data_IF_561917919833
#
_entry.id   IF_561917919833
#
_cell.length_a   1.000
_cell.length_b   1.000
_cell.length_c   1.000
_cell.angle_alpha   90.00
_cell.angle_beta   90.00
_cell.angle_gamma   90.00
#
_symmetry.space_group_name_H-M   'P 1'
#
loop_
_entity.id
_entity.type
_entity.pdbx_description
1 polymer ?
#
# COMPACT_ATOMS: atom_id res chain seq x y z
N UNK A 1 -3.66 5.73 17.82
CA UNK A 1 -2.67 5.21 16.95
C UNK A 1 -3.03 4.97 15.22
N UNK A 2 -1.86 4.60 14.91
CA UNK A 2 -2.05 5.20 12.85
C UNK A 2 -0.95 3.39 12.53
N UNK A 3 -1.46 3.42 11.42
CA UNK A 3 -1.04 1.92 10.72
C UNK A 3 -0.46 2.53 9.06
N UNK A 4 0.63 1.65 8.88
CA UNK A 4 1.15 1.82 7.92
C UNK A 4 -0.07 0.71 7.07
N UNK A 5 -0.80 1.02 5.87
CA UNK A 5 -1.12 -0.12 5.23
C UNK A 5 -0.70 -0.24 3.49
N UNK A 6 0.64 0.42 3.44
CA UNK A 6 1.11 -0.09 1.94
C UNK A 6 3.02 0.65 1.97
N UNK A 7 3.58 -0.18 1.68
CA UNK A 7 5.21 0.29 1.16
C UNK A 7 5.86 -0.45 -0.09
N UNK A 8 7.02 0.15 -0.41
CA UNK A 8 7.80 -0.55 -1.28
C UNK A 8 7.51 -2.49 -0.97
N UNK A 9 7.95 -2.85 -0.07
CA UNK A 9 7.68 -4.51 -0.18
C UNK A 9 5.98 -4.94 -0.45
N UNK A 10 5.36 -4.44 -0.38
CA UNK A 10 3.53 -4.70 -0.54
C UNK A 10 2.38 -4.09 -0.37
N UNK A 11 1.59 -4.88 -0.07
CA UNK A 11 0.16 -3.92 0.56
C UNK A 11 -0.30 -4.43 2.50
N UNK A 12 -0.66 -3.96 2.73
CA UNK A 12 -1.40 -4.63 3.97
C UNK A 12 -2.58 -4.10 4.64
N UNK A 13 -3.44 -3.93 2.95
CA UNK A 13 -4.88 -2.90 3.20
C UNK A 13 -5.77 -3.78 3.60
N UNK A 14 -5.94 -5.37 2.37
CA UNK A 14 -6.48 -6.26 1.92
C UNK A 14 -5.60 -7.38 1.17
N UNK A 15 -6.57 -8.43 0.96
CA UNK A 15 -5.70 -9.41 0.24
C UNK A 15 -7.02 -10.12 -0.66
N UNK A 16 -6.87 -10.78 -1.90
CA UNK A 16 -8.06 -11.20 -3.04
C UNK A 16 -9.22 -12.35 -2.30
N UNK A 17 -8.46 -12.89 -1.52
CA UNK A 17 -8.97 -13.68 -0.56
C UNK A 17 -10.15 -13.25 0.22
N UNK A 18 -9.53 -12.12 1.04
CA UNK A 18 -10.30 -11.91 1.98
C UNK A 18 -11.28 -10.70 1.48
N UNK A 19 -11.00 -10.18 0.72
CA UNK A 19 -11.79 -9.16 -0.27
C UNK A 19 -12.23 -9.44 -1.88
N UNK A 20 -13.00 -10.63 -1.88
CA UNK A 20 -13.35 -10.91 -3.61
C UNK A 20 -13.99 -10.00 -4.59
N UNK A 21 -14.53 -9.29 -4.08
CA UNK A 21 -15.71 -8.24 -4.58
C UNK A 21 -14.41 -6.72 -4.94
N UNK A 22 -13.60 -6.87 -4.76
CA UNK A 22 -12.62 -5.89 -4.76
C UNK A 22 -11.76 -5.81 -5.81
N UNK A 23 -11.40 -5.34 -7.22
CA UNK A 23 -11.04 -5.56 -8.14
C UNK A 23 -9.75 -4.45 -7.86
N UNK A 24 -9.24 -4.22 -6.92
CA UNK A 24 -7.81 -3.57 -6.51
C UNK A 24 -7.22 -4.61 -5.31
N UNK A 25 -8.18 -5.41 -5.03
CA UNK A 25 -7.54 -5.81 -3.81
C UNK A 25 -6.03 -7.25 -3.99
N UNK A 26 -5.97 -7.41 -5.19
CA UNK A 26 -4.51 -8.17 -5.84
C UNK A 26 -3.95 -6.92 -6.16
N UNK A 27 -3.69 -5.65 -5.79
CA UNK A 27 -2.76 -4.49 -6.26
C UNK A 27 -1.55 -4.55 -5.31
N UNK A 28 -0.14 -4.82 -5.50
CA UNK A 28 0.87 -5.02 -4.87
C UNK A 28 0.96 -5.72 -3.88
N UNK A 29 0.23 -7.19 -3.82
CA UNK A 29 0.61 -8.12 -2.57
C UNK A 29 1.89 -8.90 -3.15
N UNK A 30 2.64 -8.65 -1.77
CA UNK A 30 3.46 -9.40 -1.29
C UNK A 30 3.16 -10.90 -1.14
N UNK A 31 3.69 -11.82 -1.34
CA UNK A 31 3.10 -13.20 -1.32
C UNK A 31 3.83 -13.58 0.16
N UNK A 32 4.90 -13.06 0.09
CA UNK A 32 6.01 -13.66 1.38
C UNK A 32 5.89 -12.92 2.55
N UNK A 33 6.76 -12.97 3.82
CA UNK A 33 7.08 -12.29 4.70
C UNK A 33 8.76 -12.24 4.30
N UNK A 34 8.90 -10.84 4.10
CA UNK A 34 10.05 -10.60 4.09
C UNK A 34 11.02 -11.27 4.77
N UNK A 35 12.49 -11.29 4.53
CA UNK A 35 13.25 -12.06 5.64
C UNK A 35 13.70 -13.44 5.62
N UNK A 36 11.91 -13.99 5.92
CA UNK A 36 12.20 -15.48 6.08
C UNK A 36 11.40 -16.40 4.94
N UNK A 37 11.17 -15.45 3.98
CA UNK A 37 10.39 -16.00 2.27
C UNK A 37 9.19 -17.08 3.13
N UNK A 38 8.74 -17.15 4.47
CA UNK A 38 7.67 -17.82 4.76
C UNK A 38 6.32 -17.07 3.97
N UNK A 39 5.33 -18.13 3.14
CA UNK A 39 3.78 -17.49 2.83
C UNK A 39 3.36 -16.50 4.07
N UNK A 40 2.42 -15.45 3.74
CA UNK A 40 2.03 -14.77 4.65
C UNK A 40 1.15 -15.17 5.14
N UNK A 41 0.63 -14.46 6.24
CA UNK A 41 -0.68 -15.49 6.74
C UNK A 41 -1.89 -14.30 6.27
N UNK A 42 -2.91 -15.17 6.16
CA UNK A 42 -3.89 -14.13 5.61
C UNK A 42 -4.82 -13.63 6.89
N UNK A 43 -4.79 -14.54 8.25
CA UNK A 43 -5.63 -13.89 8.90
C UNK A 43 -4.54 -13.46 10.13
N UNK A 44 -5.50 -12.12 10.53
CA UNK A 44 -4.58 -10.78 11.06
C UNK A 44 -3.64 -10.35 10.62
N UNK A 45 -3.28 -10.64 8.86
CA UNK A 45 -2.08 -9.77 8.56
C UNK A 45 -2.70 -8.50 7.81
N UNK A 46 -4.06 -7.73 7.73
CA UNK A 46 -4.35 -7.14 6.91
C UNK A 46 -5.85 -6.05 7.72
N UNK A 47 -5.16 -5.09 7.10
CA UNK A 47 -5.85 -3.61 8.67
C UNK A 47 -7.37 -3.19 7.67
N UNK A 48 -7.62 -4.26 6.91
CA UNK A 48 -9.46 -3.85 6.39
C UNK A 48 -9.90 -5.07 7.18
N UNK A 49 -9.54 -5.77 7.54
CA UNK A 49 -10.11 -7.15 8.50
C UNK A 49 -9.79 -6.70 9.99
N UNK A 50 -8.87 -5.80 10.34
CA UNK A 50 -8.86 -5.65 11.74
C UNK A 50 -9.92 -4.45 11.93
N UNK A 51 -10.27 -3.77 11.16
CA UNK A 51 -11.53 -2.61 10.87
C UNK A 51 -12.72 -3.21 11.43
N UNK A 52 -12.69 -4.54 11.04
CA UNK A 52 -14.52 -5.17 10.82
C UNK A 52 -14.54 -6.12 11.85
N UNK A 53 -13.32 -6.49 12.31
CA UNK A 53 -13.09 -7.22 14.18
C UNK A 53 -13.33 -6.11 14.76
N UNK A 54 -13.09 -4.76 15.15
CA UNK A 54 -12.86 -3.94 15.89
C UNK A 54 -14.36 -3.20 15.69
N UNK A 55 -14.91 -3.15 14.45
CA UNK A 55 -16.57 -3.09 14.68
C UNK A 55 -16.99 -4.10 15.52
N UNK A 56 -16.79 -5.22 15.39
CA UNK A 56 -17.47 -6.72 16.05
C UNK A 56 -17.19 -6.57 17.38
N UNK A 57 -16.40 -6.62 17.71
CA UNK A 57 -15.60 -6.12 19.00
C UNK A 57 -16.55 -5.76 19.70
N UNK A 58 -16.58 -3.83 19.65
CA UNK A 58 -17.43 -2.58 19.84
C UNK A 58 -18.67 -3.23 19.83
N UNK A 59 -19.55 -3.72 18.82
CA UNK A 59 -20.74 -4.27 19.23
C UNK A 59 -21.34 -5.15 19.81
N UNK A 60 -20.09 -5.85 20.08
CA UNK A 60 -20.20 -7.01 21.39
C UNK A 60 -19.82 -6.40 22.67
N UNK A 61 -19.41 -4.81 22.87
CA UNK A 61 -19.44 -4.81 23.99
C UNK A 61 -18.07 -4.74 24.65
N UNK A 62 -16.71 -4.93 23.57
CA UNK A 62 -15.38 -5.30 24.42
C UNK A 62 -14.72 -4.18 23.75
N UNK A 63 -15.10 -3.00 23.37
CA UNK A 63 -14.12 -1.92 23.20
C UNK A 63 -13.80 -2.00 21.44
N UNK A 64 -13.14 -0.93 21.01
CA UNK A 64 -12.22 -1.29 19.23
C UNK A 64 -11.02 -0.65 19.73
N UNK A 65 -10.19 -1.97 19.45
CA UNK A 65 -8.84 -1.39 19.93
C UNK A 65 -8.09 -0.73 18.39
N UNK A 66 -8.95 -1.11 17.13
CA UNK A 66 -8.58 -0.74 16.02
C UNK A 66 -8.84 0.55 15.55
N UNK A 67 -8.85 1.18 16.22
CA UNK A 67 -9.60 2.95 15.26
C UNK A 67 -8.08 3.51 15.40
N UNK A 68 -7.58 3.26 14.23
CA UNK A 68 -6.38 3.67 13.28
C UNK A 68 -6.90 4.45 12.42
N UNK A 69 -5.15 5.36 12.36
CA UNK A 69 -5.34 6.10 11.28
C UNK A 69 -4.19 5.43 10.54
N UNK A 70 -4.44 6.02 8.89
CA UNK A 70 -3.66 5.13 7.68
C UNK A 70 -3.17 6.07 7.63
N UNK A 71 -1.69 5.45 6.94
CA UNK A 71 -0.22 5.58 6.37
C UNK A 71 -0.07 5.18 5.16
N UNK A 72 0.97 5.69 4.03
CA UNK A 72 1.98 5.07 3.90
C UNK A 72 3.12 5.30 3.46
N UNK A 73 4.52 4.75 3.30
CA UNK A 73 5.44 5.01 3.62
C UNK A 73 6.00 3.95 2.45
N UNK A 74 7.76 4.93 1.71
CA UNK A 74 8.34 4.22 0.98
C UNK A 74 9.11 3.12 1.64
N UNK A 75 9.59 3.00 3.01
CA UNK A 75 10.36 2.47 3.65
C UNK A 75 11.64 2.28 2.87
N UNK A 76 11.89 3.48 2.33
CA UNK A 76 13.50 3.47 1.56
C UNK A 76 14.30 4.28 2.74
N UNK A 77 15.37 3.50 3.39
CA UNK A 77 16.54 3.70 4.51
C UNK A 77 17.11 4.88 4.23
N UNK A 78 16.48 5.46 3.43
CA UNK A 78 17.43 7.10 2.74
C UNK A 78 16.74 8.01 2.74
N UNK A 79 17.08 9.37 2.40
CA UNK A 79 16.86 10.80 3.12
C UNK A 79 16.67 10.89 1.53
N UNK A 80 17.15 10.04 0.35
CA UNK A 80 16.99 11.06 -1.02
C UNK A 80 16.28 10.03 -2.18
N UNK A 81 15.12 8.88 -1.71
CA UNK A 81 14.19 8.23 -1.98
C UNK A 81 13.87 9.50 -3.58
N UNK A 82 13.63 8.73 -4.64
CA UNK A 82 12.50 8.98 -5.66
C UNK A 82 11.64 8.30 -5.71
N UNK A 83 10.22 9.55 -6.07
CA UNK A 83 8.80 9.11 -5.81
C UNK A 83 8.19 8.87 -7.46
N UNK A 84 9.04 9.13 -8.11
CA UNK A 84 8.67 9.25 -9.28
C UNK A 84 8.34 7.80 -10.25
N UNK A 85 7.45 7.24 -10.55
CA UNK A 85 7.42 5.48 -10.99
C UNK A 85 8.36 5.53 -11.84
N UNK A 86 8.23 6.25 -12.88
CA UNK A 86 9.20 6.40 -13.91
C UNK A 86 11.28 5.90 -13.70
N UNK A 87 11.40 6.22 -12.21
CA UNK A 87 12.33 6.83 -11.56
C UNK A 87 12.28 6.68 -10.24
N UNK A 88 11.96 5.36 -9.80
CA UNK A 88 11.60 4.75 -8.39
C UNK A 88 12.97 4.35 -8.03
N UNK A 89 13.31 4.68 -6.81
CA UNK A 89 14.52 4.39 -6.01
C UNK A 89 14.62 4.05 -5.00
N UNK A 90 14.64 2.90 -4.36
CA UNK A 90 14.95 2.67 -2.69
C UNK A 90 16.08 2.12 -2.16
N UNK A 91 15.63 1.62 -1.05
CA UNK A 91 17.40 1.52 -0.01
C UNK A 91 18.14 0.53 -0.93
N UNK A 92 17.23 -0.28 -1.82
CA UNK A 92 18.24 -1.46 -2.27
C UNK A 92 18.42 -1.44 -3.42
N UNK A 93 18.65 -0.23 -3.85
CA UNK A 93 19.09 0.44 -5.46
C UNK A 93 19.70 -0.50 -6.56
N UNK A 94 20.49 -1.39 -6.16
CA UNK A 94 21.27 -2.68 -6.92
C UNK A 94 20.41 -3.50 -7.22
N UNK A 95 18.62 -3.59 -6.91
CA UNK A 95 17.98 -4.45 -7.05
C UNK A 95 16.37 -4.25 -7.48
N UNK A 96 16.50 -2.57 -7.68
CA UNK A 96 15.04 -1.58 -7.72
C UNK A 96 15.44 -0.39 -8.65
N UNK A 97 16.90 0.17 -8.65
CA UNK A 97 17.44 1.42 -8.84
C UNK A 97 16.82 2.19 -10.41
N UNK A 98 16.07 1.00 -10.81
CA UNK A 98 15.32 1.30 -12.07
C UNK A 98 14.06 0.76 -12.26
N UNK A 99 12.85 1.28 -12.93
CA UNK A 99 11.75 1.19 -13.53
C UNK A 99 12.04 -0.47 -14.31
N UNK A 100 13.66 -0.30 -15.05
CA UNK A 100 14.00 -2.10 -15.70
C UNK A 100 13.96 -2.90 -14.65
N UNK A 101 14.37 -3.05 -14.12
CA UNK A 101 15.00 -3.67 -12.39
C UNK A 101 13.82 -4.31 -11.71
N UNK A 102 12.96 -3.14 -11.74
CA UNK A 102 11.46 -3.70 -11.09
C UNK A 102 10.47 -4.29 -11.92
N UNK A 103 10.81 -3.95 -12.85
CA UNK A 103 9.99 -4.84 -14.22
C UNK A 103 9.01 -4.17 -14.56
N UNK A 104 8.73 -2.58 -13.81
CA UNK A 104 7.57 -1.73 -14.18
C UNK A 104 7.41 -0.97 -15.73
N UNK A 105 9.13 -0.86 -16.57
CA UNK A 105 9.46 -0.55 -17.96
C UNK A 105 9.92 -1.34 -18.83
N UNK A 106 9.27 -1.99 -20.01
CA UNK A 106 10.04 -3.13 -20.96
C UNK A 106 11.37 -3.09 -21.22
N UNK A 107 12.44 -4.15 -21.13
CA UNK A 107 13.45 -4.52 -21.54
C UNK A 107 13.14 -4.10 -23.25
N UNK A 108 14.65 -3.55 -23.47
CA UNK A 108 15.20 -3.75 -25.32
C UNK A 108 15.67 -5.22 -25.38
N UNK A 109 15.55 -5.59 -26.60
CA UNK A 109 15.79 -7.23 -26.84
C UNK A 109 16.87 -7.46 -26.18
N UNK A 110 17.96 -6.66 -26.38
CA UNK A 110 19.32 -6.98 -25.68
C UNK A 110 19.32 -7.05 -24.36
N UNK A 111 18.64 -6.67 -23.83
CA UNK A 111 18.44 -6.76 -22.14
C UNK A 111 17.37 -7.97 -21.52
N UNK A 112 16.44 -8.25 -23.12
CA UNK A 112 15.79 -9.74 -22.37
C UNK A 112 16.49 -11.10 -23.12
N UNK A 113 17.36 -11.29 -23.55
CA UNK A 113 18.32 -11.79 -24.29
C UNK A 113 19.47 -12.44 -23.18
N UNK A 114 19.93 -11.16 -22.92
CA UNK A 114 21.12 -11.01 -21.76
C UNK A 114 20.29 -12.05 -20.02
N UNK A 115 18.80 -11.63 -19.62
CA UNK A 115 18.49 -11.58 -18.76
C UNK A 115 17.68 -13.19 -19.22
N UNK A 116 17.64 -14.05 -20.47
CA UNK A 116 17.65 -15.55 -21.23
C UNK A 116 18.55 -15.45 -20.28
N UNK A 117 19.63 -15.78 -20.93
CA UNK A 117 21.14 -16.14 -20.52
C UNK A 117 21.54 -16.46 -19.04
N UNK A 118 21.15 -15.48 -18.39
CA UNK A 118 21.52 -15.39 -16.67
C UNK A 118 20.28 -16.20 -15.97
N UNK A 119 19.09 -16.26 -16.56
CA UNK A 119 18.32 -17.10 -16.16
C UNK A 119 19.04 -18.88 -16.15
N UNK A 120 19.45 -19.22 -17.76
CA UNK A 120 19.75 -20.78 -17.77
C UNK A 120 21.02 -20.84 -16.82
N UNK A 121 21.94 -19.37 -16.55
CA UNK A 121 22.64 -19.73 -15.68
C UNK A 121 22.51 -19.82 -13.85
N UNK A 122 21.47 -18.90 -14.05
CA UNK A 122 21.10 -18.40 -12.23
C UNK A 122 20.19 -20.07 -11.89
N UNK A 123 19.17 -20.25 -12.55
CA UNK A 123 18.39 -21.28 -11.97
C UNK A 123 19.82 -22.78 -12.04
N UNK A 124 20.53 -23.22 -12.08
CA UNK A 124 21.60 -24.15 -11.39
C UNK A 124 21.76 -23.80 -9.98
N UNK A 125 21.69 -22.10 -9.65
CA UNK A 125 21.95 -22.08 -8.40
C UNK A 125 20.98 -21.44 -7.13
N UNK A 126 19.86 -21.88 -8.22
CA UNK A 126 18.76 -21.10 -7.36
C UNK A 126 17.16 -21.91 -6.99
N UNK A 127 17.88 -23.22 -6.89
CA UNK A 127 16.52 -24.39 -7.06
C UNK A 127 16.09 -24.42 -5.67
N UNK A 128 16.54 -23.75 -4.65
CA UNK A 128 16.17 -23.88 -3.26
C UNK A 128 14.85 -22.47 -3.01
N UNK A 129 13.94 -21.84 -3.91
CA UNK A 129 13.15 -21.01 -3.35
C UNK A 129 12.11 -21.94 -3.41
N UNK A 130 11.04 -21.65 -1.73
CA UNK A 130 9.85 -22.60 -2.28
C UNK A 130 9.04 -22.11 -3.33
N UNK A 131 8.22 -23.07 -4.08
CA UNK A 131 7.62 -22.89 -5.26
C UNK A 131 6.04 -22.06 -4.21
N UNK A 132 5.72 -20.66 -5.12
CA UNK A 132 4.26 -20.25 -4.39
C UNK A 132 3.42 -21.05 -4.56
N UNK A 133 3.15 -22.38 -3.71
CA UNK A 133 2.12 -23.35 -3.35
C UNK A 133 0.98 -22.55 -2.50
N UNK A 134 0.22 -21.90 -3.04
CA UNK A 134 -0.76 -21.53 -2.25
C UNK A 134 -1.29 -20.16 -1.75
N UNK A 135 -0.72 -19.66 -2.36
CA UNK A 135 -1.06 -17.89 -1.79
C UNK A 135 -2.30 -17.34 -2.22
N UNK A 136 -3.20 -17.94 -3.23
CA UNK A 136 -4.58 -17.87 -3.74
C UNK A 136 -4.28 -16.35 -4.89
N UNK A 137 -3.39 -16.10 -5.30
CA UNK A 137 -2.94 -15.56 -6.15
C UNK A 137 -2.75 -16.02 -7.35
N UNK A 138 -2.71 -15.35 -8.30
CA UNK A 138 -2.66 -16.05 -10.07
C UNK A 138 -1.05 -15.81 -9.94
N UNK A 139 -0.59 -17.18 -10.80
CA UNK A 139 0.86 -17.47 -11.12
C UNK A 139 0.70 -15.66 -11.32
N UNK A 140 1.88 -15.29 -10.72
CA UNK A 140 2.67 -14.14 -11.69
C UNK A 140 2.84 -14.38 -13.27
N UNK A 141 2.13 -14.56 -14.28
CA UNK A 141 2.14 -14.32 -15.23
C UNK A 141 3.31 -13.09 -16.04
N UNK A 142 4.67 -12.96 -15.85
CA UNK A 142 5.44 -11.69 -16.45
C UNK A 142 4.55 -11.72 -17.54
N UNK A 143 4.59 -10.36 -17.95
CA UNK A 143 3.79 -9.87 -19.01
C UNK A 143 5.09 -9.75 -20.18
N UNK A 144 4.98 -9.99 -21.34
CA UNK A 144 6.28 -10.23 -21.94
C UNK A 144 6.96 -9.39 -22.19
N UNK A 145 8.59 -9.33 -22.58
CA UNK A 145 9.51 -7.94 -22.26
C UNK A 145 9.40 -7.20 -21.01
N UNK A 146 9.32 -8.05 -20.20
CA UNK A 146 9.52 -6.81 -18.51
C UNK A 146 10.56 -8.25 -17.79
N UNK A 147 11.10 -7.50 -17.04
CA UNK A 147 11.85 -8.04 -16.23
C UNK A 147 11.01 -8.80 -15.02
N UNK A 148 11.63 -9.44 -14.88
CA UNK A 148 10.82 -10.66 -13.89
C UNK A 148 11.78 -11.41 -12.94
N UNK A 149 11.91 -10.69 -11.76
CA UNK A 149 12.90 -11.22 -10.31
C UNK A 149 11.41 -11.11 -9.05
N UNK A 150 12.15 -11.68 -7.89
CA UNK A 150 11.31 -11.40 -6.94
C UNK A 150 10.95 -10.02 -6.11
N UNK A 151 11.59 -9.06 -6.89
CA UNK A 151 11.25 -7.49 -6.53
C UNK A 151 10.54 -7.11 -7.87
N UNK A 152 10.31 -7.78 -8.60
CA UNK A 152 9.23 -7.59 -9.36
C UNK A 152 7.57 -7.15 -8.68
N UNK A 153 7.68 -7.90 -7.66
CA UNK A 153 6.50 -7.87 -6.75
C UNK A 153 6.48 -6.60 -5.53
N UNK A 154 7.59 -5.82 -5.87
CA UNK A 154 7.62 -4.70 -4.76
C UNK A 154 7.00 -3.93 -5.79
N UNK A 155 6.00 -2.90 -4.82
CA UNK A 155 5.01 -1.96 -5.38
C UNK A 155 5.81 -0.52 -5.58
N UNK A 156 5.13 0.62 -5.77
CA UNK A 156 5.22 2.30 -5.45
C UNK A 156 5.50 2.68 -4.37
N UNK A 157 5.94 3.09 -3.96
CA UNK A 157 6.59 3.83 -2.64
C UNK A 157 4.73 4.62 -2.07
N UNK A 158 4.74 4.03 -1.29
CA UNK A 158 3.57 5.11 -0.33
C UNK A 158 3.92 6.54 0.43
N UNK A 159 3.23 7.19 0.59
CA UNK A 159 3.09 8.09 1.16
C UNK A 159 2.09 8.50 2.44
N UNK A 160 2.61 9.11 3.57
CA UNK A 160 1.36 9.25 4.13
C UNK A 160 1.04 10.73 3.91
N UNK A 161 -0.10 10.96 4.03
CA UNK A 161 -0.40 12.72 3.76
C UNK A 161 -1.29 12.90 5.08
N UNK A 162 -1.54 13.61 5.71
CA UNK A 162 -1.96 14.55 7.04
C UNK A 162 -3.09 16.13 6.27
N UNK A 163 -4.25 16.04 7.31
CA UNK A 163 -4.51 17.52 6.55
C UNK A 163 -4.83 18.17 8.20
N UNK A 164 -3.21 18.92 7.98
CA UNK A 164 -3.14 19.99 8.92
C UNK A 164 -3.74 21.33 8.85
N UNK A 165 -4.10 22.45 9.79
CA UNK A 165 -4.06 23.43 9.90
C UNK A 165 -2.93 24.12 9.09
N UNK A 166 -1.52 23.91 9.53
CA UNK A 166 -0.33 24.90 8.56
C UNK A 166 0.68 23.81 8.47
N UNK A 167 1.39 24.08 7.64
CA UNK A 167 2.91 23.48 7.34
C UNK A 167 4.17 23.74 8.75
N UNK A 168 2.95 23.03 10.03
CA UNK A 168 4.33 23.11 11.08
C UNK A 168 4.13 21.92 12.23
N UNK A 169 5.72 21.83 12.65
CA UNK A 169 5.73 20.55 13.56
C UNK A 169 4.49 20.11 14.11
N UNK A 170 4.20 20.94 15.13
CA UNK A 170 3.05 21.19 15.87
C UNK A 170 1.53 21.01 15.10
N UNK A 171 0.83 21.59 14.07
CA UNK A 171 0.21 21.23 13.29
C UNK A 171 0.27 19.67 12.67
N UNK A 172 1.05 19.26 12.51
CA UNK A 172 1.23 18.12 11.41
C UNK A 172 0.98 17.01 12.86
N UNK A 173 1.67 17.30 13.55
CA UNK A 173 1.55 16.17 14.75
C UNK A 173 0.30 16.44 15.05
N UNK A 174 -0.33 17.04 15.42
CA UNK A 174 -1.87 17.27 16.09
C UNK A 174 -2.65 16.73 14.90
N UNK A 175 -2.58 16.74 13.65
CA UNK A 175 -3.07 16.43 12.84
C UNK A 175 -2.70 14.47 12.94
N UNK A 176 -1.50 14.13 12.96
CA UNK A 176 -1.70 13.08 12.85
C UNK A 176 -2.36 11.87 14.21
N UNK A 177 -2.23 12.74 15.37
CA UNK A 177 -2.81 12.58 16.70
C UNK A 177 -4.67 12.85 16.73
N UNK A 178 -5.26 13.05 15.84
CA UNK A 178 -6.23 12.98 15.50
C UNK A 178 -6.67 12.16 14.13
N UNK A 179 -5.68 11.29 14.05
CA UNK A 179 -5.63 10.72 12.55
C UNK A 179 -6.54 10.97 11.46
N UNK A 180 -6.21 12.30 11.38
CA UNK A 180 -6.49 12.82 10.18
C UNK A 180 -5.68 12.42 9.10
N UNK A 181 -5.43 11.31 8.63
CA UNK A 181 -4.33 10.73 7.79
C UNK A 181 -4.92 10.13 6.34
N UNK A 182 -4.47 10.05 5.30
CA UNK A 182 -4.24 9.02 4.52
C UNK A 182 -3.20 8.86 4.06
N UNK A 183 -2.90 7.62 3.14
CA UNK A 183 -1.96 6.82 2.61
C UNK A 183 -2.33 6.57 1.12
N UNK A 184 -1.10 6.93 0.36
CA UNK A 184 -1.03 6.02 -1.65
C UNK A 184 -0.38 5.37 -1.28
N UNK A 185 -0.46 4.31 -2.58
CA UNK A 185 -0.11 3.45 -2.46
C UNK A 185 0.89 3.63 -4.39
N UNK A 186 -0.14 4.29 -4.73
CA UNK A 186 0.66 4.55 -6.48
C UNK A 186 0.57 6.21 -6.78
N UNK A 187 -0.61 6.40 -7.85
CA UNK A 187 -1.21 8.08 -8.04
C UNK A 187 -0.87 8.25 -6.38
N UNK A 188 -0.68 9.77 -6.09
CA UNK A 188 -0.77 10.74 -5.52
C UNK A 188 -1.85 11.70 -5.08
N UNK A 189 -2.68 10.52 -5.23
CA UNK A 189 -4.34 10.94 -4.88
C UNK A 189 -4.41 11.82 -3.77
N UNK A 190 -4.99 12.77 -3.40
CA UNK A 190 -5.52 13.55 -1.90
C UNK A 190 -7.11 13.30 -1.80
N UNK A 191 -7.14 12.74 -1.05
CA UNK A 191 -8.06 12.16 -0.05
C UNK A 191 -8.87 13.01 1.20
N UNK A 192 -9.70 13.08 1.22
CA UNK A 192 -10.82 13.77 2.40
C UNK A 192 -11.60 13.40 2.86
N UNK A 193 -12.03 12.77 3.39
CA UNK A 193 -13.09 11.78 3.79
C UNK A 193 -13.96 12.37 4.81
N UNK A 194 -15.23 12.25 4.92
CA UNK A 194 -16.48 12.73 5.91
C UNK A 194 -17.13 11.89 6.29
N UNK A 195 -17.66 11.26 7.72
CA UNK A 195 -19.11 10.44 7.57
C UNK A 195 -19.97 11.04 8.35
N UNK A 196 -21.14 11.34 8.43
CA UNK A 196 -22.32 12.02 8.81
C UNK A 196 -23.56 11.40 8.46
N UNK A 197 -24.72 11.82 9.16
CA UNK A 197 -25.63 11.58 8.56
C UNK A 197 -26.92 12.32 7.82
N UNK A 198 -26.35 13.89 8.06
CA UNK A 198 -26.67 14.89 7.77
C UNK A 198 -26.63 15.38 6.96
N UNK A 199 -25.85 14.91 5.63
CA UNK A 199 -25.42 15.43 4.35
C UNK A 199 -26.38 14.45 3.32
N UNK A 200 -26.94 16.29 2.74
CA UNK A 200 -27.84 16.47 1.40
C UNK A 200 -27.09 16.05 0.51
N UNK A 201 -27.05 15.65 -0.87
CA UNK A 201 -26.56 16.15 -2.33
C UNK A 201 -25.75 17.21 -2.81
N UNK A 202 -26.62 17.96 -2.14
CA UNK A 202 -26.24 19.94 -2.33
C UNK A 202 -24.77 19.85 -1.74
N UNK A 203 -24.59 19.14 -0.97
CA UNK A 203 -23.03 19.67 -0.16
C UNK A 203 -21.80 19.80 -1.16
N UNK A 204 -22.10 18.75 -2.15
CA UNK A 204 -20.88 18.59 -3.18
C UNK A 204 -20.91 19.74 -3.78
N UNK A 205 -21.55 20.38 -4.58
CA UNK A 205 -21.53 21.29 -5.10
C UNK A 205 -21.17 22.96 -4.83
N UNK A 206 -20.91 23.19 -3.62
CA UNK A 206 -20.72 24.02 -2.66
C UNK A 206 -19.18 24.39 -2.43
N UNK A 207 -18.83 25.98 -2.37
CA UNK A 207 -17.26 26.54 -2.47
C UNK A 207 -17.05 26.01 -0.57
N UNK A 208 -18.33 26.26 0.26
CA UNK A 208 -18.12 25.90 1.71
C UNK A 208 -17.59 24.70 2.23
N UNK A 209 -17.86 23.36 1.23
CA UNK A 209 -18.22 22.10 0.91
C UNK A 209 -17.52 21.27 2.20
N UNK A 210 -16.08 21.49 2.63
CA UNK A 210 -15.11 21.39 3.12
C UNK A 210 -15.48 21.74 4.83
N UNK A 211 -15.64 23.60 5.27
CA UNK A 211 -16.19 23.86 6.42
C UNK A 211 -17.63 22.84 6.92
N UNK A 212 -18.70 22.90 5.60
CA UNK A 212 -19.66 22.19 6.15
C UNK A 212 -19.54 20.82 6.70
N UNK A 213 -18.55 20.19 5.89
CA UNK A 213 -17.96 18.46 5.99
C UNK A 213 -17.47 18.62 7.70
N UNK A 214 -17.11 19.35 7.77
CA UNK A 214 -16.20 19.86 9.69
C UNK A 214 -17.62 20.43 10.18
N UNK A 215 -18.51 21.24 9.78
CA UNK A 215 -19.48 21.22 10.92
C UNK A 215 -20.54 20.50 11.28
N UNK A 216 -21.13 19.32 9.77
CA UNK A 216 -21.99 18.35 10.00
C UNK A 216 -21.88 17.21 10.20
N UNK A 217 -20.54 16.89 10.00
CA UNK A 217 -19.74 15.30 9.93
C UNK A 217 -18.75 15.08 10.72
N UNK A 218 -18.21 14.17 10.66
CA UNK A 218 -16.89 13.41 11.59
C UNK A 218 -15.18 13.20 10.56
N UNK A 219 -14.67 14.25 10.64
CA UNK A 219 -13.68 14.24 9.74
C UNK A 219 -12.84 12.46 9.78
N UNK A 220 -12.18 11.95 8.78
CA UNK A 220 -11.27 10.57 8.85
C UNK A 220 -10.38 10.73 9.87
N UNK A 221 -10.60 9.30 10.28
CA UNK A 221 -9.73 9.24 11.84
C UNK A 221 -10.30 9.47 12.99
N UNK A 222 -12.00 9.97 13.17
CA UNK A 222 -12.89 10.61 13.95
C UNK A 222 -13.50 8.93 14.41
N UNK A 223 -14.99 9.06 14.95
CA UNK A 223 -15.57 8.55 15.28
C UNK A 223 -17.11 8.80 15.23
N UNK A 224 -17.62 8.32 14.35
CA UNK A 224 -19.46 8.31 14.20
C UNK A 224 -20.12 7.47 15.02
#
# INVERSE_FOLDING_TARGET
PIVEVTQVKGTSETHPLLSPRDEFAAFEIMPYQIATWNASSLNGSYVREAYLRGLALQRAGAGNPYKFGLIGASDTHVGAGAFDENNYWSKIGIVDASGKLRGSVALTWVERLRNQISRLISNYYVSGMPAVANTGLPPANPAPGYNHQQWSTWGASGLAGVWAEENTRTSIFAALRRKETFATSGPRMRVRFFGGYGFGDDIFSKADMVTKAYARGVPMGGDL
#
